data_IF_518492569544
#
_entry.id   IF_518492569544
#
_cell.length_a   1.000
_cell.length_b   1.000
_cell.length_c   1.000
_cell.angle_alpha   90.00
_cell.angle_beta   90.00
_cell.angle_gamma   90.00
#
_symmetry.space_group_name_H-M   'P 1'
#
loop_
_entity.id
_entity.type
_entity.pdbx_description
1 polymer ?
#
# COMPACT_ATOMS: atom_id res chain seq x y z
N UNK A 1 3.68 -12.01 -4.42
CA UNK A 1 3.42 -10.89 -5.85
C UNK A 1 4.22 -11.81 -6.96
N UNK A 2 3.38 -11.59 -7.82
CA UNK A 2 3.17 -12.50 -9.27
C UNK A 2 5.11 -12.02 -9.55
N UNK A 3 5.67 -13.44 -10.06
CA UNK A 3 7.14 -13.26 -10.55
C UNK A 3 6.81 -12.68 -12.04
N UNK A 4 8.15 -12.27 -12.44
CA UNK A 4 8.19 -11.84 -13.42
C UNK A 4 8.55 -13.23 -14.22
N UNK A 5 8.30 -14.80 -14.30
CA UNK A 5 8.56 -15.59 -14.87
C UNK A 5 6.91 -16.21 -14.75
N UNK A 6 6.08 -15.88 -13.22
CA UNK A 6 5.00 -16.04 -13.67
C UNK A 6 4.25 -15.58 -14.55
N UNK A 7 4.28 -14.08 -14.75
CA UNK A 7 3.71 -13.77 -15.73
C UNK A 7 4.15 -13.53 -17.24
N UNK A 8 5.09 -14.00 -17.68
CA UNK A 8 5.70 -14.85 -18.76
C UNK A 8 5.09 -16.05 -19.10
N UNK A 9 4.78 -16.59 -18.37
CA UNK A 9 3.65 -18.01 -18.96
C UNK A 9 2.44 -17.82 -19.14
N UNK A 10 1.84 -16.27 -18.61
CA UNK A 10 0.27 -15.96 -19.06
C UNK A 10 0.32 -15.94 -20.64
N UNK A 11 -0.78 -16.03 -20.96
CA UNK A 11 -1.24 -15.25 -22.57
C UNK A 11 -0.97 -13.73 -22.41
N UNK A 12 -0.81 -13.55 -24.02
CA UNK A 12 -0.71 -12.32 -24.25
C UNK A 12 -1.86 -11.21 -23.61
N UNK A 13 -3.31 -11.80 -24.19
CA UNK A 13 -4.31 -11.31 -24.03
C UNK A 13 -4.77 -11.35 -22.31
N UNK A 14 -4.59 -12.40 -21.39
CA UNK A 14 -4.78 -12.76 -19.95
C UNK A 14 -3.39 -11.26 -19.76
N UNK A 15 -2.69 -11.18 -19.98
CA UNK A 15 -1.21 -10.43 -19.34
C UNK A 15 -1.81 -8.82 -19.81
N UNK A 16 -2.50 -8.54 -20.93
CA UNK A 16 -3.05 -7.34 -20.99
C UNK A 16 -4.38 -7.03 -19.97
N UNK A 17 -5.21 -8.12 -20.33
CA UNK A 17 -6.07 -7.56 -19.01
C UNK A 17 -6.39 -7.25 -17.85
N UNK A 18 -4.89 -8.46 -17.33
CA UNK A 18 -4.76 -8.03 -15.86
C UNK A 18 -3.97 -6.56 -15.80
N UNK A 19 -3.05 -6.38 -16.77
CA UNK A 19 -2.21 -4.86 -17.04
C UNK A 19 -3.30 -3.78 -16.57
N UNK A 20 -4.45 -3.76 -17.43
CA UNK A 20 -5.68 -3.37 -17.22
C UNK A 20 -6.36 -2.73 -16.02
N UNK A 21 -6.66 -4.38 -15.36
CA UNK A 21 -6.97 -4.24 -14.07
C UNK A 21 -6.08 -3.46 -13.16
N UNK A 22 -4.77 -4.21 -13.11
CA UNK A 22 -3.84 -3.10 -12.11
C UNK A 22 -3.83 -1.62 -12.53
N UNK A 23 -3.42 -1.29 -13.59
CA UNK A 23 -4.05 -0.27 -13.87
C UNK A 23 -5.53 1.09 -13.49
N UNK A 24 -6.34 0.30 -13.56
CA UNK A 24 -7.24 1.21 -12.88
C UNK A 24 -7.21 0.72 -10.97
N UNK A 25 -7.05 -0.55 -10.42
CA UNK A 25 -6.44 -0.04 -8.79
C UNK A 25 -5.64 0.62 -8.81
N UNK A 26 -4.29 0.93 -9.52
CA UNK A 26 -3.64 2.42 -9.50
C UNK A 26 -4.02 3.49 -9.09
N UNK A 27 -5.17 3.64 -10.47
CA UNK A 27 -5.59 4.91 -10.18
C UNK A 27 -6.71 4.92 -9.11
N UNK A 28 -7.61 3.97 -8.84
CA UNK A 28 -8.09 3.90 -7.43
C UNK A 28 -7.37 4.61 -6.16
N UNK A 29 -6.34 3.72 -6.35
CA UNK A 29 -5.19 3.84 -5.01
C UNK A 29 -4.73 5.48 -4.56
N UNK A 30 -4.98 5.94 -5.91
CA UNK A 30 -4.64 7.66 -6.01
C UNK A 30 -5.72 8.36 -5.80
N UNK A 31 -6.71 7.83 -5.78
CA UNK A 31 -7.92 8.96 -5.89
C UNK A 31 -7.81 8.63 -4.35
N UNK A 32 -7.97 7.91 -3.56
CA UNK A 32 -7.95 7.43 -2.51
C UNK A 32 -6.97 7.99 -1.17
N UNK A 33 -5.65 8.09 -1.84
CA UNK A 33 -4.76 8.86 -0.87
C UNK A 33 -5.21 10.47 -1.21
N UNK A 34 -5.92 10.92 -2.68
CA UNK A 34 -5.65 12.37 -2.87
C UNK A 34 -7.05 12.54 -2.05
N UNK A 35 -8.21 11.72 -1.61
CA UNK A 35 -9.42 12.31 -0.42
C UNK A 35 -9.03 11.89 0.81
N UNK A 36 -7.21 11.35 1.18
CA UNK A 36 -7.22 10.83 2.33
C UNK A 36 -7.75 9.66 3.25
N UNK A 37 -8.59 8.85 1.92
CA UNK A 37 -9.25 7.42 2.34
C UNK A 37 -8.23 6.41 2.53
N UNK A 38 -7.28 6.51 2.30
CA UNK A 38 -6.13 5.32 1.83
C UNK A 38 -5.71 5.07 3.03
N UNK A 39 -5.99 4.03 3.82
CA UNK A 39 -5.17 3.51 4.86
C UNK A 39 -3.48 2.86 4.67
N UNK A 40 -3.12 2.01 3.42
CA UNK A 40 -2.34 1.87 3.63
C UNK A 40 -1.51 2.41 2.04
N UNK A 41 -0.75 3.78 2.09
CA UNK A 41 0.18 3.87 0.39
C UNK A 41 1.50 3.30 0.43
N UNK A 42 1.59 1.98 0.75
CA UNK A 42 2.83 1.17 0.42
C UNK A 42 1.64 0.62 -1.05
N UNK A 43 0.97 -0.02 -0.58
CA UNK A 43 0.19 -0.61 -1.97
C UNK A 43 0.49 0.03 -3.30
N UNK A 44 0.45 1.48 -3.54
CA UNK A 44 0.31 2.28 -4.71
C UNK A 44 1.83 1.73 -5.10
N UNK A 45 2.79 1.92 -4.40
CA UNK A 45 4.16 0.99 -4.50
C UNK A 45 4.38 0.02 -5.09
N UNK A 46 3.82 -1.38 -4.76
CA UNK A 46 3.24 -2.40 -4.91
C UNK A 46 2.93 -2.71 -6.41
N UNK A 47 1.94 -2.07 -6.52
CA UNK A 47 0.87 -1.89 -7.79
C UNK A 47 1.38 -1.53 -8.89
N UNK A 48 2.62 -0.47 -8.79
CA UNK A 48 3.21 0.23 -9.48
C UNK A 48 4.21 -0.54 -10.14
N UNK A 49 4.77 -1.88 -9.06
CA UNK A 49 6.13 -2.94 -9.38
C UNK A 49 5.37 -3.65 -9.99
N UNK A 50 3.97 -4.53 -9.89
CA UNK A 50 3.75 -5.45 -10.36
C UNK A 50 3.00 -4.79 -12.24
N UNK A 51 2.63 -3.74 -12.63
CA UNK A 51 2.47 -2.69 -13.99
C UNK A 51 4.10 -3.12 -14.74
N UNK A 52 5.06 -2.59 -14.24
CA UNK A 52 6.08 -2.43 -14.52
C UNK A 52 6.89 -3.79 -15.18
N UNK A 53 6.93 -4.74 -14.39
CA UNK A 53 7.02 -6.00 -14.48
C UNK A 53 6.08 -6.53 -15.60
N UNK A 54 4.78 -6.38 -15.64
CA UNK A 54 3.95 -6.77 -16.76
C UNK A 54 4.04 -5.97 -18.00
N UNK A 55 4.50 -4.78 -17.84
CA UNK A 55 4.88 -4.08 -19.36
C UNK A 55 6.54 -4.84 -19.49
N UNK A 56 7.21 -4.95 -18.83
CA UNK A 56 8.52 -5.42 -19.40
C UNK A 56 8.63 -6.80 -19.96
N UNK A 57 7.57 -8.00 -19.13
CA UNK A 57 7.39 -8.99 -20.63
C UNK A 57 6.85 -8.84 -21.40
N UNK A 58 5.62 -8.14 -21.51
CA UNK A 58 4.97 -7.74 -22.81
C UNK A 58 6.08 -7.11 -23.76
N UNK A 59 7.02 -6.30 -23.69
CA UNK A 59 8.10 -5.72 -24.51
C UNK A 59 8.86 -6.93 -24.80
N UNK A 60 9.41 -7.32 -23.96
CA UNK A 60 10.30 -8.41 -23.91
C UNK A 60 9.47 -9.77 -25.69
N UNK A 61 8.27 -9.68 -25.00
CA UNK A 61 7.58 -10.93 -26.51
C UNK A 61 7.60 -10.26 -27.48
N UNK A 62 7.15 -8.83 -27.55
CA UNK A 62 7.05 -8.12 -28.95
C UNK A 62 8.99 -7.90 -29.18
N UNK A 63 9.81 -8.06 -28.84
CA UNK A 63 11.16 -7.76 -29.14
C UNK A 63 11.52 -9.41 -29.55
N UNK A 64 11.11 -10.41 -29.03
CA UNK A 64 11.48 -12.16 -29.36
C UNK A 64 10.51 -12.31 -30.65
N UNK A 65 9.65 -11.99 -30.57
CA UNK A 65 8.88 -11.63 -31.91
C UNK A 65 9.16 -11.28 -33.03
N UNK A 66 9.77 -9.90 -32.91
CA UNK A 66 10.32 -9.23 -33.81
C UNK A 66 11.62 -9.89 -34.40
N UNK A 67 12.25 -10.81 -33.15
CA UNK A 67 13.42 -11.52 -34.06
C UNK A 67 13.43 -12.66 -34.37
N UNK A 68 12.08 -13.19 -34.33
CA UNK A 68 11.37 -14.80 -34.69
C UNK A 68 11.94 -15.41 -33.69
N UNK A 69 12.30 -15.71 -32.52
CA UNK A 69 13.14 -16.31 -31.11
C UNK A 69 12.02 -16.58 -30.21
N UNK A 70 10.65 -15.82 -30.37
CA UNK A 70 9.58 -16.10 -29.37
C UNK A 70 8.72 -17.24 -29.61
N UNK A 71 9.15 -18.09 -28.10
CA UNK A 71 8.94 -19.88 -28.28
C UNK A 71 7.44 -19.42 -27.11
N UNK A 72 6.20 -19.65 -27.18
CA UNK A 72 4.66 -19.95 -26.90
C UNK A 72 5.19 -20.67 -25.84
N UNK A 73 4.98 -20.77 -24.55
CA UNK A 73 4.47 -21.16 -23.14
C UNK A 73 3.43 -22.41 -23.78
N UNK A 74 3.94 -23.48 -23.24
CA UNK A 74 3.16 -25.06 -23.15
C UNK A 74 1.80 -24.70 -23.05
N UNK A 75 0.58 -25.14 -22.94
CA UNK A 75 -0.45 -25.47 -22.40
C UNK A 75 -0.69 -25.62 -20.72
N UNK A 76 -0.12 -26.52 -20.40
CA UNK A 76 0.23 -26.73 -19.60
C UNK A 76 0.85 -25.63 -18.08
N UNK A 77 1.87 -24.96 -19.03
CA UNK A 77 2.41 -23.92 -18.26
C UNK A 77 1.68 -22.87 -18.27
N UNK A 78 0.56 -22.47 -19.01
CA UNK A 78 0.09 -21.60 -18.64
C UNK A 78 -1.24 -21.72 -17.50
N UNK A 79 -1.79 -23.59 -17.36
CA UNK A 79 -2.58 -23.45 -16.60
C UNK A 79 -1.80 -23.72 -15.30
N UNK A 80 -0.89 -23.89 -15.12
CA UNK A 80 -0.07 -23.59 -14.03
C UNK A 80 0.43 -22.26 -13.41
N UNK A 81 0.64 -21.80 -14.19
CA UNK A 81 0.97 -19.82 -13.87
C UNK A 81 -0.61 -19.24 -13.65
N UNK A 82 -1.36 -19.68 -14.08
CA UNK A 82 -2.95 -19.25 -13.82
C UNK A 82 -3.42 -19.50 -12.29
N UNK A 83 -3.09 -21.11 -12.53
CA UNK A 83 -3.47 -21.74 -10.70
C UNK A 83 -2.44 -20.95 -9.95
N UNK A 84 -1.61 -20.89 -10.15
CA UNK A 84 -0.63 -20.00 -8.69
C UNK A 84 -0.94 -18.24 -8.96
N UNK A 85 -1.26 -17.74 -9.77
CA UNK A 85 -2.15 -16.38 -9.96
C UNK A 85 -3.11 -16.25 -9.05
N UNK A 86 -3.81 -17.17 -9.48
CA UNK A 86 -5.51 -17.00 -8.96
C UNK A 86 -5.27 -17.49 -7.38
N UNK A 87 -4.12 -18.54 -7.45
CA UNK A 87 -4.07 -18.55 -5.54
C UNK A 87 -3.81 -17.54 -4.43
N UNK A 88 -2.51 -16.85 -5.09
CA UNK A 88 -2.48 -15.55 -4.62
C UNK A 88 -2.91 -13.99 -4.65
N UNK A 89 -4.19 -13.93 -5.47
CA UNK A 89 -4.83 -12.89 -5.80
C UNK A 89 -5.89 -13.52 -4.44
N UNK A 90 -6.06 -15.09 -4.65
CA UNK A 90 -7.24 -15.47 -3.46
C UNK A 90 -6.17 -14.80 -1.99
N UNK A 91 -5.51 -15.62 -1.89
CA UNK A 91 -4.53 -14.76 -0.16
C UNK A 91 -4.78 -13.79 -0.32
N UNK A 92 -4.26 -12.61 -0.93
CA UNK A 92 -4.83 -11.32 -1.08
C UNK A 92 -5.69 -10.69 -1.04
N UNK A 93 -6.76 -11.02 -1.09
CA UNK A 93 -8.64 -11.02 -1.12
C UNK A 93 -8.88 -11.27 0.40
N UNK A 94 -8.31 -12.53 1.14
CA UNK A 94 -8.64 -12.96 2.32
C UNK A 94 -7.92 -12.52 3.14
N UNK A 95 -6.98 -11.96 3.15
CA UNK A 95 -5.87 -10.84 3.77
C UNK A 95 -6.60 -9.46 4.10
N UNK A 96 -6.58 -8.72 3.11
CA UNK A 96 -7.32 -7.35 3.05
C UNK A 96 -8.68 -7.83 3.71
N UNK A 97 -9.69 -8.63 3.79
CA UNK A 97 -11.41 -8.65 4.34
C UNK A 97 -10.90 -8.95 5.89
N UNK A 98 -9.92 -9.57 6.01
CA UNK A 98 -9.11 -10.19 7.19
C UNK A 98 -9.29 -8.77 7.91
N UNK A 99 -8.02 -7.63 7.12
CA UNK A 99 -7.56 -6.39 7.81
C UNK A 99 -8.85 -5.67 8.33
N UNK A 100 -9.85 -5.46 7.12
CA UNK A 100 -11.10 -4.95 6.67
C UNK A 100 -11.59 -4.94 8.42
N UNK A 101 -12.20 -6.33 8.81
CA UNK A 101 -13.11 -6.58 9.62
C UNK A 101 -12.27 -6.50 11.19
N UNK A 102 -11.17 -6.20 11.13
CA UNK A 102 -10.10 -6.16 12.43
C UNK A 102 -10.02 -4.68 12.51
N UNK A 103 -9.81 -3.79 11.55
CA UNK A 103 -10.19 -2.58 11.63
C UNK A 103 -11.76 -2.26 11.47
N UNK A 104 -12.86 -2.48 11.56
CA UNK A 104 -14.07 -2.20 12.15
C UNK A 104 -14.20 -2.75 13.39
N UNK A 105 -13.62 -3.79 14.11
CA UNK A 105 -14.02 -4.54 15.37
C UNK A 105 -13.24 -3.31 16.27
N UNK A 106 -11.47 -2.50 15.76
CA UNK A 106 -11.06 -1.76 16.71
C UNK A 106 -11.93 -0.60 16.38
N UNK A 107 -12.59 -0.08 15.49
CA UNK A 107 -13.46 1.41 15.92
C UNK A 107 -14.48 0.71 16.77
N UNK A 108 -15.27 -0.17 16.21
CA UNK A 108 -16.55 -0.44 17.31
C UNK A 108 -16.51 -0.44 18.93
N UNK A 109 -14.85 -1.42 19.12
CA UNK A 109 -14.05 -1.06 20.08
C UNK A 109 -13.72 0.69 20.96
N UNK A 110 -13.43 1.39 20.23
CA UNK A 110 -13.31 2.44 20.63
C UNK A 110 -14.56 3.74 21.11
N UNK A 111 -15.72 3.50 20.01
CA UNK A 111 -16.73 3.77 20.07
C UNK A 111 -17.67 3.58 21.57
N UNK A 112 -17.05 2.30 21.73
CA UNK A 112 -17.85 1.92 23.05
C UNK A 112 -16.87 2.55 24.37
N UNK A 113 -15.87 2.66 24.09
CA UNK A 113 -14.53 3.12 25.31
C UNK A 113 -14.43 3.91 25.72
N UNK A 114 -15.66 5.53 25.43
CA UNK A 114 -15.96 6.82 25.94
C UNK A 114 -16.64 6.59 26.61
N UNK A 115 -16.79 5.94 27.71
CA UNK A 115 -17.82 6.86 29.09
C UNK A 115 -17.13 6.21 30.22
N UNK A 116 -16.33 6.35 30.77
CA UNK A 116 -15.65 6.90 32.16
C UNK A 116 -14.27 7.75 32.42
N UNK A 117 -15.28 9.07 32.58
CA UNK A 117 -14.53 10.14 32.68
C UNK A 117 -15.00 10.04 34.06
N UNK A 118 -14.08 9.28 35.30
CA UNK A 118 -14.18 10.08 36.62
C UNK A 118 -13.63 11.42 36.80
N UNK A 119 -14.50 12.46 37.10
CA UNK A 119 -14.32 14.02 37.57
C UNK A 119 -13.53 13.66 38.85
N UNK A 120 -12.15 14.00 38.47
CA UNK A 120 -11.40 14.11 39.78
C UNK A 120 -11.01 16.04 39.79
N UNK A 121 -11.64 15.96 40.96
CA UNK A 121 -11.92 17.52 41.86
C UNK A 121 -10.58 17.52 42.01
N UNK A 122 -9.73 18.26 41.62
CA UNK A 122 -8.13 18.44 42.16
C UNK A 122 -8.31 19.81 42.49
N UNK A 123 -9.16 20.39 43.94
CA UNK A 123 -8.54 21.52 44.47
C UNK A 123 -6.99 21.23 44.48
N UNK A 124 -6.28 21.78 43.88
CA UNK A 124 -4.69 22.62 44.68
C UNK A 124 -4.83 24.09 44.60
N UNK A 125 -5.13 24.63 45.67
CA UNK A 125 -4.46 25.74 46.49
C UNK A 125 -2.93 25.51 46.20
N UNK A 126 -2.28 26.34 46.15
CA UNK A 126 -0.59 26.83 46.27
C UNK A 126 0.00 27.38 45.78
N UNK A 127 0.01 28.81 46.20
CA UNK A 127 0.46 29.92 45.63
C UNK A 127 2.06 29.20 45.78
N UNK A 128 2.84 29.58 45.00
CA UNK A 128 3.77 29.78 44.50
C UNK A 128 4.28 30.93 43.48
N UNK A 129 5.17 32.14 44.18
CA UNK A 129 5.96 33.01 43.65
C UNK A 129 6.88 32.83 43.15
N UNK A 130 7.34 32.44 41.92
CA UNK A 130 8.22 32.58 41.04
C UNK A 130 9.13 33.87 40.70
N UNK A 131 10.23 34.28 41.40
CA UNK A 131 10.42 35.95 40.89
C UNK A 131 11.45 35.72 39.49
N UNK A 132 11.21 36.57 39.01
CA UNK A 132 12.20 37.00 37.69
C UNK A 132 13.70 37.46 38.12
N UNK A 133 14.54 37.07 37.47
CA UNK A 133 15.69 37.37 37.06
C UNK A 133 15.92 36.73 35.66
N UNK A 134 15.73 37.86 35.07
CA UNK A 134 16.13 38.50 33.60
C UNK A 134 17.51 39.06 33.86
N UNK A 135 18.51 38.29 33.59
CA UNK A 135 19.95 38.56 32.69
C UNK A 135 20.28 39.12 31.58
N UNK A 136 20.05 40.07 31.12
CA UNK A 136 20.69 40.58 29.84
C UNK A 136 22.09 40.77 29.73
N UNK A 137 22.79 40.23 29.14
CA UNK A 137 24.63 40.30 29.35
C UNK A 137 24.41 40.34 27.04
N UNK A 138 24.50 41.38 26.77
CA UNK A 138 25.15 41.48 25.35
C UNK A 138 26.41 41.47 25.42
N UNK A 139 27.25 40.11 24.54
CA UNK A 139 28.66 40.94 24.09
C UNK A 139 28.28 40.74 22.40
N UNK A 140 28.54 42.02 21.56
CA UNK A 140 28.95 42.21 20.59
C UNK A 140 30.45 41.48 20.11
N UNK A 141 31.34 41.23 19.33
CA UNK A 141 32.46 41.70 19.17
C UNK A 141 32.34 40.94 17.18
N UNK A 142 32.89 41.66 16.47
CA UNK A 142 33.88 41.94 15.48
C UNK A 142 34.97 40.59 15.45
N UNK A 143 35.07 40.10 14.22
CA UNK A 143 36.42 39.99 13.77
C UNK A 143 35.78 39.26 12.05
#
# INVERSE_FOLDING_TARGET
MPTAHDLSMLDGDELAARLGESRRELFNLRFQLATGQLDNPARIGQVRREVARMLTVLRGREILEAEGAYIAPTAAEHEAARAKLAAEDAEREEKAAARAKAAEAEAEAEEFGVHDHEVHDHDHDADDEFDEEFDDEDEEDEA
#
